data_IF_374618898458
#
_entry.id   IF_374618898458
#
_cell.length_a   1.000
_cell.length_b   1.000
_cell.length_c   1.000
_cell.angle_alpha   90.00
_cell.angle_beta   90.00
_cell.angle_gamma   90.00
#
_symmetry.space_group_name_H-M   'P 1'
#
loop_
_entity.id
_entity.type
_entity.pdbx_description
1 polymer ?
#
# COMPACT_ATOMS: atom_id res chain seq x y z
N UNK A 1 -0.66 25.69 -4.13
CA UNK A 1 -0.47 24.46 -5.29
C UNK A 1 1.02 24.51 -5.69
N UNK A 2 1.49 23.00 -5.46
CA UNK A 2 2.95 23.01 -4.84
C UNK A 2 3.32 23.64 -6.75
N UNK A 3 4.68 23.96 -6.35
CA UNK A 3 5.44 24.56 -7.71
C UNK A 3 6.53 23.34 -7.68
N UNK A 4 6.96 22.69 -7.32
CA UNK A 4 8.09 21.51 -7.54
C UNK A 4 8.20 20.38 -6.56
N UNK A 5 8.19 19.11 -7.06
CA UNK A 5 7.68 17.79 -6.54
C UNK A 5 9.08 17.01 -6.37
N UNK A 6 9.82 16.70 -5.56
CA UNK A 6 10.79 15.23 -6.08
C UNK A 6 10.07 14.02 -5.80
N UNK A 7 9.91 13.41 -6.68
CA UNK A 7 9.75 12.00 -7.13
C UNK A 7 10.56 10.93 -6.17
N UNK A 8 10.63 10.31 -5.29
CA UNK A 8 11.13 9.07 -4.41
C UNK A 8 10.87 8.06 -4.76
N UNK A 9 10.88 7.61 -6.07
CA UNK A 9 10.72 6.62 -6.51
C UNK A 9 11.52 5.97 -7.96
N UNK A 10 11.45 4.42 -8.87
CA UNK A 10 11.93 4.71 -9.98
C UNK A 10 11.15 4.30 -10.96
N UNK A 11 11.88 3.95 -12.02
CA UNK A 11 10.94 3.28 -12.92
C UNK A 11 9.49 3.59 -13.41
N UNK A 12 8.24 2.23 -13.41
CA UNK A 12 7.15 2.85 -14.40
C UNK A 12 6.31 3.96 -13.38
N UNK A 13 6.13 3.94 -11.93
CA UNK A 13 5.47 5.12 -11.04
C UNK A 13 6.11 6.22 -10.83
N UNK A 14 7.41 5.98 -11.11
CA UNK A 14 8.01 7.63 -10.87
C UNK A 14 7.34 8.12 -12.41
N UNK A 15 7.85 7.81 -13.67
CA UNK A 15 7.56 8.08 -15.11
C UNK A 15 5.64 8.64 -14.90
N UNK A 16 4.84 7.76 -14.07
CA UNK A 16 3.43 8.19 -13.83
C UNK A 16 3.28 9.22 -13.34
N UNK A 17 3.84 9.34 -11.81
CA UNK A 17 4.35 10.73 -11.12
C UNK A 17 4.38 11.75 -11.86
N UNK A 18 5.37 12.01 -12.24
CA UNK A 18 6.42 12.69 -13.46
C UNK A 18 5.49 13.26 -14.68
N UNK A 19 4.99 12.54 -15.33
CA UNK A 19 4.01 12.49 -16.65
C UNK A 19 2.41 13.28 -16.24
N UNK A 20 1.90 12.91 -14.26
CA UNK A 20 0.99 13.82 -14.10
C UNK A 20 1.41 15.43 -13.44
N UNK A 21 2.35 15.39 -12.33
CA UNK A 21 2.60 16.78 -12.63
C UNK A 21 3.00 17.69 -13.75
N UNK A 22 3.72 16.98 -14.80
CA UNK A 22 3.90 17.88 -16.17
C UNK A 22 1.97 18.07 -16.58
N UNK A 23 1.42 17.39 -16.82
CA UNK A 23 0.32 18.01 -16.60
C UNK A 23 -0.30 18.77 -16.13
N UNK A 24 -0.13 19.11 -14.71
CA UNK A 24 -0.16 20.13 -14.11
C UNK A 24 0.57 21.26 -13.44
N UNK A 25 1.32 21.29 -14.56
CA UNK A 25 2.42 22.36 -14.62
C UNK A 25 3.31 22.24 -13.40
N UNK A 26 3.49 21.04 -12.55
CA UNK A 26 4.41 21.11 -11.58
C UNK A 26 5.42 20.68 -11.90
N UNK A 27 7.08 21.29 -11.88
CA UNK A 27 8.02 21.06 -12.04
C UNK A 27 8.56 19.83 -11.03
N UNK A 28 9.94 18.76 -11.51
CA UNK A 28 9.94 17.61 -11.14
C UNK A 28 11.06 17.53 -10.69
N UNK A 29 11.60 17.05 -9.54
CA UNK A 29 12.81 16.31 -9.51
C UNK A 29 13.30 14.67 -9.48
N UNK A 30 13.50 14.17 -9.97
CA UNK A 30 13.59 13.01 -9.85
C UNK A 30 15.03 12.46 -9.05
N UNK A 31 14.81 11.15 -8.05
CA UNK A 31 16.08 10.12 -7.48
C UNK A 31 16.62 9.17 -8.60
N UNK A 32 17.62 9.21 -8.91
CA UNK A 32 18.06 7.75 -9.36
C UNK A 32 19.17 7.47 -8.62
N UNK A 33 19.70 5.87 -8.54
CA UNK A 33 20.51 5.22 -8.36
C UNK A 33 21.43 5.15 -9.21
N UNK A 34 22.82 4.58 -9.04
CA UNK A 34 24.26 4.63 -10.15
C UNK A 34 23.49 3.82 -11.69
N UNK A 35 23.10 2.51 -10.64
CA UNK A 35 22.45 1.94 -12.32
C UNK A 35 20.95 2.18 -12.87
N UNK A 36 20.92 3.63 -11.96
CA UNK A 36 19.32 3.93 -13.35
C UNK A 36 19.29 5.45 -13.77
N UNK A 37 20.94 5.67 -13.98
CA UNK A 37 20.90 6.88 -14.58
C UNK A 37 20.55 7.17 -15.82
N UNK A 38 20.42 5.93 -16.69
CA UNK A 38 20.20 6.50 -18.11
C UNK A 38 18.26 6.06 -18.15
N UNK A 39 17.50 5.94 -17.08
CA UNK A 39 16.29 5.57 -17.25
C UNK A 39 15.22 6.49 -17.15
N UNK A 40 14.34 5.91 -17.96
CA UNK A 40 13.47 7.49 -18.60
C UNK A 40 12.74 8.30 -17.48
N UNK A 41 12.63 8.03 -15.86
CA UNK A 41 12.41 8.74 -15.35
C UNK A 41 13.23 9.57 -15.10
N UNK A 42 14.38 9.23 -14.62
CA UNK A 42 15.69 10.73 -14.61
C UNK A 42 15.47 11.22 -16.28
N UNK A 43 15.38 10.85 -17.51
CA UNK A 43 15.13 11.59 -18.12
C UNK A 43 13.96 12.39 -18.41
N UNK A 44 13.23 12.19 -18.10
CA UNK A 44 11.88 12.66 -18.19
C UNK A 44 12.05 14.29 -17.04
N UNK A 45 12.28 13.60 -15.72
CA UNK A 45 11.91 14.83 -15.00
C UNK A 45 12.86 16.23 -15.53
N UNK A 46 12.39 17.31 -14.39
CA UNK A 46 13.23 18.61 -14.69
C UNK A 46 14.77 18.56 -14.32
N UNK A 47 14.78 17.98 -13.39
CA UNK A 47 15.83 17.99 -12.72
C UNK A 47 16.53 16.09 -12.35
N UNK A 48 17.41 15.77 -12.14
CA UNK A 48 17.55 14.44 -11.48
C UNK A 48 19.07 14.58 -10.74
N UNK A 49 18.64 13.46 -9.85
CA UNK A 49 19.65 13.49 -8.55
C UNK A 49 20.11 12.41 -8.26
N UNK A 50 21.69 11.58 -8.15
CA UNK A 50 21.82 10.39 -8.01
C UNK A 50 22.01 10.31 -6.89
N UNK A 51 21.52 9.36 -5.80
CA UNK A 51 21.51 9.49 -4.41
C UNK A 51 21.97 8.19 -3.95
N UNK A 52 22.74 7.81 -4.85
CA UNK A 52 24.08 6.67 -4.45
C UNK A 52 23.88 5.22 -5.50
N UNK A 53 24.54 4.08 -4.99
CA UNK A 53 24.84 2.94 -5.50
C UNK A 53 23.93 2.26 -5.63
N UNK A 54 24.04 1.55 -6.59
CA UNK A 54 22.60 0.53 -7.56
C UNK A 54 21.88 -0.49 -6.21
N UNK A 55 22.06 -0.91 -5.16
CA UNK A 55 21.38 -1.37 -4.09
C UNK A 55 20.19 0.09 -3.73
N UNK A 56 18.96 -0.87 -3.51
CA UNK A 56 18.61 -0.14 -3.03
C UNK A 56 18.50 0.61 -1.31
N UNK A 57 19.18 -0.54 -0.49
CA UNK A 57 19.71 -0.07 0.83
C UNK A 57 20.90 1.36 0.71
N UNK A 58 21.44 1.66 -0.63
CA UNK A 58 22.73 2.71 -0.15
C UNK A 58 21.80 3.54 -1.38
N UNK A 59 20.80 3.83 -1.92
CA UNK A 59 19.90 4.92 -2.59
C UNK A 59 18.47 4.85 -2.01
N UNK A 60 17.53 4.43 -2.91
CA UNK A 60 16.13 4.77 -2.44
C UNK A 60 15.60 4.23 -0.76
N UNK A 61 16.72 3.48 -0.17
CA UNK A 61 15.87 3.40 1.03
C UNK A 61 16.86 4.18 2.16
N UNK A 62 17.62 5.47 1.91
CA UNK A 62 18.53 6.26 2.41
C UNK A 62 17.74 7.87 2.31
N UNK A 63 16.91 7.38 3.68
CA UNK A 63 15.91 8.82 4.08
C UNK A 63 17.09 10.26 4.01
N UNK A 64 17.93 10.35 4.26
CA UNK A 64 19.28 11.17 4.54
C UNK A 64 19.33 12.09 2.76
N UNK A 65 20.11 10.91 2.32
CA UNK A 65 19.66 11.22 0.62
C UNK A 65 18.83 12.02 0.38
N UNK A 66 17.74 11.38 0.32
CA UNK A 66 16.48 11.80 -0.32
C UNK A 66 15.94 13.01 0.05
N UNK A 67 15.94 13.07 1.50
CA UNK A 67 15.90 14.58 1.99
C UNK A 67 17.04 15.90 1.67
N UNK A 68 18.17 15.75 1.74
CA UNK A 68 19.27 16.18 1.32
C UNK A 68 19.42 16.45 -0.46
N UNK A 69 18.30 15.63 -1.17
CA UNK A 69 18.37 16.12 -2.32
C UNK A 69 16.97 17.02 -2.22
N UNK A 70 15.83 16.95 -2.05
CA UNK A 70 14.99 17.68 -1.80
C UNK A 70 15.22 18.85 -1.17
N UNK A 71 16.08 19.15 -0.21
CA UNK A 71 16.40 20.20 0.26
C UNK A 71 17.84 20.87 -0.60
N UNK A 72 18.66 20.53 -1.45
CA UNK A 72 19.64 21.08 -2.62
C UNK A 72 18.33 21.49 -3.69
N UNK A 73 17.50 20.77 -3.95
CA UNK A 73 16.53 21.39 -5.07
C UNK A 73 15.67 22.01 -4.36
N UNK A 74 15.43 23.00 -3.47
CA UNK A 74 14.18 23.27 -2.80
C UNK A 74 12.24 23.30 -3.39
N UNK A 75 12.28 21.49 -3.01
CA UNK A 75 10.92 21.34 -3.53
C UNK A 75 10.16 21.60 -2.56
N UNK A 76 8.74 21.66 -2.66
CA UNK A 76 7.74 21.95 -1.64
C UNK A 76 6.81 20.56 -1.44
N UNK A 77 7.38 19.72 -2.14
CA UNK A 77 6.81 18.10 -1.65
C UNK A 77 7.53 16.91 -1.84
N UNK A 78 7.33 15.93 -1.60
CA UNK A 78 7.80 15.14 -2.11
C UNK A 78 6.62 13.63 -2.36
N UNK A 79 6.91 12.83 -3.23
CA UNK A 79 5.73 12.01 -3.90
C UNK A 79 6.68 10.64 -3.98
N UNK A 80 6.38 9.67 -2.83
CA UNK A 80 6.92 8.56 -2.47
C UNK A 80 6.79 7.44 -3.27
N UNK A 81 5.71 7.38 -4.37
CA UNK A 81 5.34 6.54 -5.17
C UNK A 81 4.70 5.15 -4.26
N UNK A 82 4.88 3.82 -4.14
CA UNK A 82 4.59 2.94 -3.68
C UNK A 82 5.86 1.94 -3.48
N UNK A 83 5.70 1.41 -2.34
CA UNK A 83 7.20 0.18 -2.00
C UNK A 83 8.19 1.33 -1.94
N UNK A 84 9.61 1.10 -1.40
CA UNK A 84 10.31 1.75 -0.79
C UNK A 84 10.04 2.30 0.01
N UNK A 85 9.93 3.66 1.04
CA UNK A 85 9.97 4.60 1.35
C UNK A 85 8.32 4.66 1.93
N UNK A 86 7.16 4.31 0.86
CA UNK A 86 5.62 5.30 0.20
C UNK A 86 5.47 4.56 1.60
N UNK A 87 5.58 3.70 2.87
CA UNK A 87 4.97 3.07 3.87
C UNK A 87 5.81 3.69 5.38
N UNK A 88 6.64 4.16 4.99
CA UNK A 88 7.35 4.49 6.26
C UNK A 88 7.01 5.79 6.73
N UNK A 89 6.96 5.76 8.08
CA UNK A 89 6.22 6.73 8.60
C UNK A 89 7.43 7.39 9.38
N UNK A 90 8.40 7.09 9.37
CA UNK A 90 9.93 7.73 9.95
C UNK A 90 10.37 8.88 8.85
N UNK A 91 9.93 8.42 7.71
CA UNK A 91 10.34 8.95 6.52
C UNK A 91 9.17 10.33 6.12
N UNK A 92 7.72 10.05 6.75
CA UNK A 92 7.18 10.94 6.47
C UNK A 92 7.14 12.37 7.68
N UNK A 93 7.16 11.89 8.61
CA UNK A 93 7.87 12.59 9.92
C UNK A 93 8.95 13.14 9.82
N UNK A 94 9.88 12.77 8.81
CA UNK A 94 11.28 13.35 8.69
C UNK A 94 10.87 14.82 7.91
N UNK A 95 9.97 14.18 6.58
CA UNK A 95 9.52 15.22 5.72
C UNK A 95 9.08 16.48 6.26
N UNK A 96 7.99 16.25 7.30
CA UNK A 96 7.62 16.92 7.95
C UNK A 96 8.20 17.98 8.98
N UNK A 97 9.13 17.53 9.28
CA UNK A 97 10.20 18.46 9.84
C UNK A 97 11.07 19.23 9.44
N UNK A 98 11.03 19.09 8.48
CA UNK A 98 12.05 19.84 7.07
C UNK A 98 11.08 20.43 6.64
N UNK A 99 9.69 21.04 6.98
CA UNK A 99 9.00 21.63 6.21
C UNK A 99 8.57 21.00 4.63
N UNK A 100 9.11 19.94 4.29
CA UNK A 100 8.75 19.33 3.25
C UNK A 100 7.08 18.13 2.95
N UNK A 101 6.42 18.76 2.51
CA UNK A 101 5.14 18.07 2.54
C UNK A 101 4.96 16.60 1.40
N UNK A 102 5.05 15.16 2.70
CA UNK A 102 5.02 14.54 2.32
C UNK A 102 3.31 13.87 1.73
N UNK A 103 3.71 13.51 0.35
CA UNK A 103 2.52 13.00 -0.28
C UNK A 103 1.85 11.92 -0.42
N UNK A 104 1.36 11.16 0.99
CA UNK A 104 1.10 10.37 1.53
C UNK A 104 -0.54 10.80 2.86
N UNK A 105 -0.01 9.41 3.47
CA UNK A 105 -1.14 9.47 4.81
C UNK A 105 0.03 9.84 5.96
N UNK A 106 -0.19 10.78 6.85
CA UNK A 106 0.26 11.19 8.25
C UNK A 106 0.94 10.18 8.66
N UNK A 107 1.97 10.19 9.54
CA UNK A 107 3.30 8.86 9.82
C UNK A 107 2.30 8.45 11.21
N UNK A 108 1.17 8.82 11.78
CA UNK A 108 0.18 8.28 12.88
C UNK A 108 -0.85 7.58 12.38
N UNK A 109 -1.23 7.68 10.85
CA UNK A 109 -1.91 6.54 10.27
C UNK A 109 -1.29 5.51 10.02
N UNK A 110 0.01 5.78 9.29
CA UNK A 110 0.70 5.24 8.70
C UNK A 110 0.98 3.94 10.38
N UNK A 111 1.24 4.03 11.44
CA UNK A 111 1.54 3.49 12.46
C UNK A 111 0.31 2.81 12.91
N UNK A 112 -0.38 3.45 12.88
CA UNK A 112 -1.67 2.62 13.51
C UNK A 112 -2.42 1.72 12.83
N UNK A 113 -1.60 1.59 10.68
CA UNK A 113 -2.38 0.87 10.32
C UNK A 113 -1.17 -0.40 10.48
N UNK A 114 0.01 -0.17 10.17
CA UNK A 114 1.23 -1.17 10.57
C UNK A 114 1.18 -1.91 11.59
N UNK A 115 0.76 -1.81 12.85
CA UNK A 115 0.32 -2.66 13.65
C UNK A 115 -1.06 -3.30 13.53
N UNK A 116 -1.19 -4.59 12.96
CA UNK A 116 -2.44 -5.43 12.48
C UNK A 116 -3.08 -5.68 13.52
N UNK A 117 -2.85 -5.48 14.89
CA UNK A 117 -3.86 -5.37 15.87
C UNK A 117 -4.84 -4.42 15.79
N UNK A 118 -4.15 -3.26 16.75
CA UNK A 118 -4.25 -2.09 16.14
C UNK A 118 -5.45 -1.86 14.82
N UNK A 119 -5.03 -2.13 13.61
CA UNK A 119 -5.78 -2.01 12.62
C UNK A 119 -6.96 -2.90 12.48
N UNK A 120 -7.16 -3.94 12.59
CA UNK A 120 -8.16 -4.67 13.14
C UNK A 120 -9.33 -4.39 14.58
N UNK A 121 -8.94 -3.62 15.06
CA UNK A 121 -9.31 -2.90 16.19
C UNK A 121 -10.23 -1.56 15.42
N UNK A 122 -9.50 -1.11 14.95
CA UNK A 122 -9.83 0.25 14.15
C UNK A 122 -11.13 0.47 13.20
N UNK A 123 -10.90 -1.25 12.35
CA UNK A 123 -12.06 -2.03 11.78
C UNK A 123 -13.04 -2.18 11.66
N UNK A 124 -12.90 -2.75 12.92
CA UNK A 124 -14.23 -3.37 13.87
C UNK A 124 -14.82 -2.17 14.24
N UNK A 125 -13.93 -0.92 15.07
CA UNK A 125 -14.62 0.38 15.42
C UNK A 125 -15.39 1.25 14.03
N UNK A 126 -15.19 1.39 12.88
CA UNK A 126 -15.30 1.68 11.87
C UNK A 126 -16.66 0.84 11.06
N UNK A 127 -16.93 -0.52 11.52
CA UNK A 127 -17.58 -0.77 11.04
C UNK A 127 -17.48 -1.82 9.92
N UNK A 128 -16.23 -1.94 9.38
CA UNK A 128 -15.71 -2.46 8.39
C UNK A 128 -15.52 -4.17 8.66
N UNK A 129 -16.34 -4.82 7.97
CA UNK A 129 -15.94 -6.62 7.84
C UNK A 129 -14.56 -6.82 7.95
N UNK A 130 -14.04 -7.41 8.89
CA UNK A 130 -12.94 -8.45 8.95
C UNK A 130 -12.87 -10.06 8.76
N UNK A 131 -11.91 -10.61 8.71
CA UNK A 131 -12.17 -11.76 8.73
C UNK A 131 -12.16 -12.77 9.70
N UNK A 132 -13.23 -13.44 10.48
CA UNK A 132 -12.94 -14.18 11.79
C UNK A 132 -11.84 -14.58 12.21
N UNK A 133 -11.07 -14.59 13.47
CA UNK A 133 -10.13 -15.12 13.98
C UNK A 133 -9.94 -14.53 15.23
N UNK A 134 -8.17 -14.93 15.90
CA UNK A 134 -7.79 -14.64 17.04
C UNK A 134 -8.04 -13.16 17.69
N UNK A 135 -8.46 -12.71 18.57
CA UNK A 135 -8.88 -11.45 19.27
C UNK A 135 -7.25 -10.76 19.19
N UNK A 136 -6.66 -11.56 19.96
CA UNK A 136 -5.04 -11.38 20.31
C UNK A 136 -4.19 -12.38 19.58
N UNK A 137 -2.87 -12.20 20.11
CA UNK A 137 -2.04 -13.55 19.67
C UNK A 137 -2.28 -14.51 20.16
N UNK A 138 -2.06 -15.90 19.95
CA UNK A 138 -2.15 -16.84 20.55
C UNK A 138 -0.78 -17.20 21.14
N UNK A 139 -0.89 -17.48 22.07
CA UNK A 139 0.35 -17.86 23.03
C UNK A 139 0.30 -19.66 22.88
N UNK A 140 -0.54 -20.33 22.67
CA UNK A 140 -0.56 -21.80 23.24
C UNK A 140 -1.08 -22.50 21.94
N UNK A 141 -0.35 -23.64 21.96
CA UNK A 141 -1.08 -24.59 20.87
C UNK A 141 -2.73 -25.16 21.56
N UNK A 142 -3.29 -24.86 22.49
CA UNK A 142 -4.16 -25.19 22.60
C UNK A 142 -5.31 -24.18 22.49
N UNK A 143 -5.09 -23.14 22.42
CA UNK A 143 -5.54 -21.72 22.34
C UNK A 143 -5.94 -20.98 20.60
N UNK A 144 -4.86 -22.10 19.71
CA UNK A 144 -4.86 -21.88 18.50
C UNK A 144 -5.92 -23.21 18.07
N UNK A 145 -5.76 -24.32 18.59
CA UNK A 145 -6.94 -25.63 18.24
C UNK A 145 -8.21 -25.17 18.74
N UNK A 146 -8.71 -24.20 20.00
CA UNK A 146 -9.81 -23.70 20.19
C UNK A 146 -10.32 -22.43 19.34
N UNK A 147 -9.46 -21.61 18.75
CA UNK A 147 -9.64 -20.51 18.16
C UNK A 147 -10.48 -21.18 16.69
N UNK A 148 -9.46 -22.38 15.52
CA UNK A 148 -9.31 -23.22 14.87
C UNK A 148 -10.65 -23.43 14.66
N UNK A 149 -11.08 -24.48 15.78
CA UNK A 149 -12.82 -24.67 16.22
C UNK A 149 -14.02 -23.96 15.63
N UNK A 150 -13.61 -22.70 16.70
CA UNK A 150 -14.52 -21.63 16.42
C UNK A 150 -14.91 -21.17 15.41
N UNK A 151 -13.47 -20.83 14.85
CA UNK A 151 -13.88 -20.20 13.21
C UNK A 151 -14.26 -20.99 12.07
N UNK A 152 -13.83 -22.32 12.09
CA UNK A 152 -13.99 -23.44 11.52
C UNK A 152 -12.61 -23.45 10.26
N UNK A 153 -12.27 -24.48 9.80
CA UNK A 153 -11.15 -24.93 8.83
C UNK A 153 -11.70 -24.50 7.63
N UNK A 154 -10.59 -24.33 6.67
CA UNK A 154 -9.62 -23.99 6.92
C UNK A 154 -9.20 -22.86 7.16
N UNK A 155 -8.07 -22.85 7.93
CA UNK A 155 -7.72 -21.36 8.60
C UNK A 155 -6.38 -21.29 8.29
N UNK A 156 -5.73 -19.63 8.45
CA UNK A 156 -4.44 -19.68 8.07
C UNK A 156 -4.03 -18.69 8.92
N UNK A 157 -2.52 -19.05 9.62
CA UNK A 157 -1.75 -18.94 10.88
C UNK A 157 -0.84 -17.59 10.45
N UNK A 158 -0.61 -16.46 11.29
CA UNK A 158 0.50 -15.68 10.46
C UNK A 158 1.16 -15.42 11.63
N UNK A 159 2.24 -14.89 11.68
CA UNK A 159 3.45 -14.24 11.90
C UNK A 159 3.00 -12.57 12.50
N UNK A 160 2.99 -12.36 13.90
CA UNK A 160 2.52 -10.63 14.25
C UNK A 160 3.47 -9.72 13.10
N UNK A 161 4.38 -9.91 13.67
CA UNK A 161 5.42 -8.84 12.92
C UNK A 161 6.08 -9.38 11.48
N UNK A 162 5.36 -9.39 10.72
CA UNK A 162 5.57 -10.26 9.24
C UNK A 162 5.06 -9.47 7.93
N UNK A 163 5.61 -8.79 6.60
CA UNK A 163 4.92 -9.05 5.65
C UNK A 163 5.09 -9.39 4.36
N UNK A 164 4.75 -9.29 3.46
CA UNK A 164 5.24 -9.88 2.12
C UNK A 164 4.89 -11.48 1.94
N UNK A 165 3.85 -11.67 3.11
CA UNK A 165 3.49 -13.07 2.68
C UNK A 165 4.68 -14.44 3.93
N UNK A 166 5.45 -13.62 4.02
CA UNK A 166 6.49 -14.61 4.68
C UNK A 166 5.64 -14.84 6.18
N UNK A 167 6.24 -16.27 6.93
CA UNK A 167 5.72 -16.72 8.34
C UNK A 167 4.07 -16.76 7.82
N UNK A 168 3.75 -17.02 6.46
CA UNK A 168 2.17 -17.59 6.45
C UNK A 168 2.05 -19.04 6.09
N UNK A 169 1.13 -19.69 7.00
CA UNK A 169 0.54 -21.41 7.31
C UNK A 169 -0.69 -21.27 7.05
N UNK A 170 -1.26 -22.23 5.89
CA UNK A 170 -2.46 -23.21 5.86
C UNK A 170 -2.65 -23.88 6.43
N UNK A 171 -3.93 -24.23 7.25
CA UNK A 171 -4.08 -25.29 8.12
C UNK A 171 -5.58 -25.98 7.44
N UNK A 172 -6.08 -27.11 7.37
CA UNK A 172 -7.45 -27.33 7.11
C UNK A 172 -7.81 -28.59 7.90
N UNK A 173 -7.38 -28.95 9.35
CA UNK A 173 -7.27 -29.75 10.17
C UNK A 173 -6.57 -29.74 11.61
N UNK A 174 -6.42 -30.11 12.54
CA UNK A 174 -5.95 -30.17 13.94
C UNK A 174 -4.52 -30.16 14.05
N UNK A 175 -4.08 -31.55 12.86
CA UNK A 175 -2.84 -31.89 12.62
C UNK A 175 -2.09 -30.93 12.44
N UNK A 176 -2.64 -30.26 10.57
CA UNK A 176 -1.77 -28.96 10.14
C UNK A 176 -1.78 -28.04 10.97
N UNK A 177 -2.73 -27.49 11.83
CA UNK A 177 -2.81 -26.38 12.40
C UNK A 177 -1.47 -26.25 13.73
N UNK A 178 -1.29 -27.50 14.24
CA UNK A 178 -0.14 -28.01 15.19
C UNK A 178 1.25 -28.08 14.36
N UNK A 179 1.06 -28.56 13.60
CA UNK A 179 2.45 -28.78 12.86
C UNK A 179 3.11 -27.10 12.25
N UNK A 180 1.78 -26.39 11.73
CA UNK A 180 2.19 -25.04 10.93
C UNK A 180 2.07 -23.92 12.31
N UNK A 181 1.50 -24.14 13.36
CA UNK A 181 1.70 -22.94 14.35
C UNK A 181 3.05 -23.12 14.96
N UNK A 182 3.53 -24.29 15.28
CA UNK A 182 5.07 -24.36 15.61
C UNK A 182 6.00 -23.53 14.51
N UNK A 183 6.17 -23.97 13.40
CA UNK A 183 6.69 -23.70 12.34
C UNK A 183 6.67 -21.98 12.20
N UNK A 184 5.55 -21.87 12.09
CA UNK A 184 5.26 -20.32 11.69
C UNK A 184 6.13 -19.50 13.17
N UNK A 185 5.64 -19.87 14.37
CA UNK A 185 6.74 -19.49 15.48
C UNK A 185 7.50 -19.07 15.38
N UNK A 186 8.96 -20.38 15.16
CA UNK A 186 9.75 -20.66 14.89
C UNK A 186 10.48 -19.99 13.90
N UNK A 187 9.79 -19.78 12.51
CA UNK A 187 10.49 -18.79 11.52
C UNK A 187 10.30 -17.33 11.90
N UNK A 188 8.88 -16.98 12.49
CA UNK A 188 9.14 -15.30 12.97
C UNK A 188 9.92 -15.11 14.08
N UNK A 189 9.86 -15.95 15.11
CA UNK A 189 11.64 -15.40 15.99
C UNK A 189 12.56 -15.23 15.23
N UNK A 190 12.87 -16.58 14.03
CA UNK A 190 14.52 -16.10 13.47
C UNK A 190 14.06 -14.64 12.44
N UNK A 191 13.04 -14.39 11.68
CA UNK A 191 13.10 -13.71 10.86
C UNK A 191 12.81 -11.89 11.65
N UNK A 192 12.22 -11.83 12.82
CA UNK A 192 11.60 -10.79 13.32
C UNK A 192 12.07 -10.67 14.83
N UNK A 193 12.48 -11.62 15.03
CA UNK A 193 12.69 -11.50 16.28
C UNK A 193 11.17 -11.58 17.75
N UNK A 194 10.61 -11.84 16.88
CA UNK A 194 9.11 -12.04 18.00
C UNK A 194 8.02 -13.28 17.22
N UNK A 195 8.21 -14.25 18.07
CA UNK A 195 7.30 -15.40 17.92
C UNK A 195 5.96 -15.04 18.09
N UNK A 196 5.23 -14.15 18.09
CA UNK A 196 3.57 -14.01 18.26
C UNK A 196 3.24 -14.22 16.72
N UNK A 197 1.96 -14.94 16.92
CA UNK A 197 0.84 -15.67 15.90
C UNK A 197 -0.20 -15.04 16.20
N UNK A 198 -1.15 -15.30 15.08
CA UNK A 198 -2.68 -14.95 14.65
C UNK A 198 -3.05 -16.01 13.86
N UNK A 199 -4.36 -16.26 14.19
CA UNK A 199 -4.65 -17.12 13.32
C UNK A 199 -6.57 -16.48 12.54
N UNK A 200 -6.45 -16.62 11.63
CA UNK A 200 -8.00 -15.89 10.89
C UNK A 200 -8.17 -17.32 9.88
N UNK A 201 -9.25 -17.10 9.90
CA UNK A 201 -10.19 -17.84 8.51
C UNK A 201 -9.16 -17.50 6.81
N UNK A 202 -9.26 -18.68 6.57
CA UNK A 202 -8.52 -19.06 5.24
C UNK A 202 -9.99 -18.69 3.91
N UNK A 203 -9.88 -17.32 3.71
CA UNK A 203 -10.51 -16.79 2.42
C UNK A 203 -9.80 -17.76 1.18
N UNK A 204 -10.39 -18.83 0.69
CA UNK A 204 -10.24 -19.59 -0.71
C UNK A 204 -10.86 -18.61 -2.09
N UNK A 205 -10.02 -18.89 -2.75
CA UNK A 205 -10.02 -17.35 -4.17
C UNK A 205 -9.95 -16.40 -4.10
N UNK A 206 -9.32 -15.67 -3.13
CA UNK A 206 -9.93 -14.04 -2.84
C UNK A 206 -9.59 -13.43 -3.87
N UNK A 207 -10.59 -12.13 -3.94
CA UNK A 207 -9.70 -11.30 -4.91
C UNK A 207 -9.12 -9.86 -4.08
N UNK A 208 -8.00 -9.49 -4.92
CA UNK A 208 -7.60 -8.18 -3.97
C UNK A 208 -8.07 -7.37 -4.83
N UNK A 209 -8.89 -5.95 -3.71
CA UNK A 209 -9.74 -5.24 -4.11
C UNK A 209 -9.60 -4.43 -2.63
N UNK A 210 -8.92 -2.78 -3.85
CA UNK A 210 -8.50 -2.11 -3.16
C UNK A 210 -9.24 -0.71 -3.08
N UNK A 211 -8.91 0.39 -2.42
CA UNK A 211 -10.10 2.01 -2.79
C UNK A 211 -9.29 2.63 -2.71
N UNK A 212 -8.97 3.07 -3.57
CA UNK A 212 -8.03 5.01 -3.63
C UNK A 212 -8.81 6.00 -2.84
N UNK A 213 -8.23 5.98 -1.51
CA UNK A 213 -8.74 7.15 -0.54
C UNK A 213 -7.72 8.79 -1.23
N UNK A 214 -8.43 9.46 -1.17
CA UNK A 214 -8.03 10.81 -1.01
C UNK A 214 -8.11 11.75 0.12
N UNK A 215 -7.46 12.54 1.08
CA UNK A 215 -7.67 13.48 2.30
C UNK A 215 -6.92 14.69 1.96
N UNK A 216 -7.50 15.67 2.22
CA UNK A 216 -7.06 17.16 2.00
C UNK A 216 -6.55 17.27 3.24
N UNK A 217 -5.50 18.67 3.85
CA UNK A 217 -5.24 19.45 4.93
C UNK A 217 -6.89 19.85 5.98
N UNK A 218 -7.86 19.89 5.23
CA UNK A 218 -8.99 20.35 6.04
C UNK A 218 -9.85 19.27 6.64
N UNK A 219 -9.16 17.73 6.53
CA UNK A 219 -9.87 16.90 7.18
C UNK A 219 -11.24 16.21 6.12
N UNK A 220 -11.48 16.73 4.61
CA UNK A 220 -12.08 15.89 3.59
C UNK A 220 -11.73 14.67 3.28
N UNK A 221 -12.34 13.80 3.44
CA UNK A 221 -11.79 12.46 2.51
C UNK A 221 -12.68 11.90 1.24
N UNK A 222 -12.04 11.44 0.75
CA UNK A 222 -12.98 10.74 -0.69
C UNK A 222 -12.85 9.70 -0.86
N UNK A 223 -12.73 8.94 -1.65
CA UNK A 223 -12.80 7.69 -2.12
C UNK A 223 -12.98 7.35 -3.58
N UNK A 224 -11.89 7.29 -4.83
CA UNK A 224 -12.04 6.98 -5.94
C UNK A 224 -12.77 6.13 -6.38
N UNK A 225 -13.36 5.28 -5.96
CA UNK A 225 -13.80 3.72 -6.20
C UNK A 225 -12.57 2.41 -6.16
N UNK A 226 -13.35 1.54 -6.40
CA UNK A 226 -12.12 0.22 -6.09
C UNK A 226 -11.28 -0.44 -7.40
N UNK A 227 -10.53 -0.45 -7.22
CA UNK A 227 -9.23 -1.06 -8.34
C UNK A 227 -9.68 -2.74 -7.58
N UNK A 228 -9.45 -3.50 -8.65
CA UNK A 228 -9.24 -4.89 -8.60
C UNK A 228 -7.55 -4.96 -8.84
N UNK A 229 -6.70 -5.53 -8.16
CA UNK A 229 -5.17 -6.11 -7.89
C UNK A 229 -4.89 -6.61 -8.58
N UNK A 230 -6.12 -7.65 -8.92
CA UNK A 230 -5.80 -9.28 -9.29
C UNK A 230 -5.20 -9.51 -10.99
N UNK A 231 -4.24 -8.73 -11.72
CA UNK A 231 -4.25 -8.89 -12.36
C UNK A 231 -3.08 -10.80 -12.35
N UNK A 232 -3.50 -11.67 -12.32
CA UNK A 232 -2.97 -13.15 -12.69
C UNK A 232 -1.73 -12.83 -13.41
N UNK A 233 -0.74 -13.63 -13.39
CA UNK A 233 0.60 -13.73 -14.46
C UNK A 233 -0.20 -14.33 -15.72
N UNK A 234 -1.32 -15.38 -15.38
CA UNK A 234 -2.08 -16.19 -16.38
C UNK A 234 -3.20 -15.43 -17.00
N UNK A 235 -3.59 -14.02 -16.18
CA UNK A 235 -4.62 -12.95 -17.29
C UNK A 235 -3.54 -11.66 -18.34
N UNK A 236 -2.44 -11.88 -17.98
CA UNK A 236 -1.44 -10.99 -18.99
C UNK A 236 -0.83 -12.08 -20.13
N UNK A 237 -1.19 -13.55 -19.87
CA UNK A 237 -0.72 -14.17 -21.07
C UNK A 237 -1.69 -14.48 -21.64
N UNK A 238 -2.86 -14.49 -21.95
CA UNK A 238 -4.50 -14.37 -22.46
C UNK A 238 -4.83 -13.09 -23.31
N UNK A 239 -4.12 -13.33 -24.57
CA UNK A 239 -4.07 -11.48 -25.43
C UNK A 239 -5.78 -11.73 -25.82
N UNK A 240 -6.67 -12.40 -25.10
CA UNK A 240 -8.08 -12.36 -25.89
C UNK A 240 -9.00 -11.86 -24.57
N UNK A 241 -8.58 -11.36 -23.30
CA UNK A 241 -9.52 -10.47 -22.71
C UNK A 241 -8.86 -9.20 -21.95
N UNK A 242 -8.02 -8.52 -23.05
CA UNK A 242 -7.88 -7.05 -23.51
C UNK A 242 -8.54 -6.37 -23.76
N UNK A 243 -9.87 -7.18 -24.13
CA UNK A 243 -10.69 -6.54 -24.88
C UNK A 243 -11.57 -5.23 -23.96
N UNK A 244 -11.02 -4.10 -24.07
CA UNK A 244 -11.80 -2.84 -22.62
C UNK A 244 -13.31 -3.04 -23.86
N UNK A 245 -14.96 -3.42 -23.31
CA UNK A 245 -15.84 -3.36 -23.61
C UNK A 245 -15.86 -1.80 -23.30
N UNK A 246 -16.26 -1.04 -24.25
CA UNK A 246 -16.36 0.76 -23.87
C UNK A 246 -18.04 0.67 -22.88
N UNK A 247 -17.27 1.04 -21.47
CA UNK A 247 -18.66 1.62 -20.91
C UNK A 247 -19.44 2.37 -21.73
N UNK A 248 -20.60 1.61 -21.79
CA UNK A 248 -21.75 2.96 -22.06
C UNK A 248 -21.78 4.13 -21.39
N UNK A 249 -21.46 4.93 -21.73
CA UNK A 249 -21.94 6.22 -21.15
C UNK A 249 -23.46 6.18 -20.64
N UNK A 250 -23.53 6.75 -19.25
CA UNK A 250 -24.84 7.06 -18.82
C UNK A 250 -25.25 8.33 -19.71
N UNK A 251 -26.45 7.94 -20.47
CA UNK A 251 -27.40 8.87 -20.73
C UNK A 251 -27.83 9.98 -19.83
N UNK A 252 -26.93 11.14 -19.62
CA UNK A 252 -27.09 12.26 -19.01
C UNK A 252 -28.19 13.04 -19.95
N UNK A 253 -28.62 12.54 -20.85
CA UNK A 253 -29.75 13.42 -22.04
C UNK A 253 -30.96 13.01 -21.70
N UNK A 254 -31.68 13.35 -20.25
CA UNK A 254 -33.21 13.04 -20.19
C UNK A 254 -33.52 13.39 -18.87
N UNK A 255 -33.55 14.69 -18.72
CA UNK A 255 -34.50 15.55 -17.74
C UNK A 255 -34.06 17.16 -17.55
N UNK A 256 -34.32 17.89 -18.86
CA UNK A 256 -34.87 18.95 -18.69
C UNK A 256 -36.03 19.65 -19.63
N UNK A 257 -37.00 18.71 -19.79
CA UNK A 257 -38.16 19.23 -20.07
C UNK A 257 -39.52 19.55 -18.66
N UNK A 258 -39.56 20.68 -18.28
CA UNK A 258 -40.24 21.40 -17.33
C UNK A 258 -41.81 21.54 -18.50
N UNK A 259 -42.94 20.78 -17.86
CA UNK A 259 -44.48 20.96 -18.39
C UNK A 259 -44.51 22.66 -17.61
N UNK A 260 -45.06 23.49 -18.69
CA UNK A 260 -45.65 24.30 -18.01
C UNK A 260 -47.63 24.29 -18.48
N UNK A 261 -48.27 24.21 -17.31
CA UNK A 261 -49.44 24.43 -17.58
C UNK A 261 -50.24 25.66 -18.01
N UNK A 262 -51.15 25.22 -19.40
CA UNK A 262 -52.00 25.96 -19.34
C UNK A 262 -53.28 26.01 -18.85
N UNK A 263 -53.91 27.52 -18.65
CA UNK A 263 -55.04 27.22 -17.77
C UNK A 263 -55.29 28.94 -17.82
#
# INVERSE_FOLDING_TARGET
MFEKILVANRGEIAVRVIRACKELNIRTVAVYSEADSNSMHAQMADEAICIGGAPSAESYLRIDRIIGAAEISDVDAIHPGYGFLSENAHFAEVCENCNIRFIGPKSDAMNALENKALSRELARKAGVPIPPGSKDVVETEQEALKTAKEIGYPVMIKAVAGGGGRGMRTAHNDISLVKGYHTARSEAEKSFANSGVYIEKLIENPRHIEFQILGDSKGNIIHLGERDCYASIRDLLAPERFAVRPRRRPDFRRQSRSETPRG
#
